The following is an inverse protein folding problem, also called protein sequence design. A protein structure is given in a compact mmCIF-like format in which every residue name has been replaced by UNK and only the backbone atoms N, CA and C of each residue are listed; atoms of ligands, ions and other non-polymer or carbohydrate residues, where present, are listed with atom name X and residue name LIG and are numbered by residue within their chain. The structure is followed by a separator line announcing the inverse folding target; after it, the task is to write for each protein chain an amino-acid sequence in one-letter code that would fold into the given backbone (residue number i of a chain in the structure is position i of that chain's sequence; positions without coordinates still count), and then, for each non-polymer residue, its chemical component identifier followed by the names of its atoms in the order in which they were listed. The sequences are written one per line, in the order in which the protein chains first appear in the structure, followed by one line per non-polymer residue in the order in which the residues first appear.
data_IF_448413474312
#
_entry.id   IF_448413474312
#
_cell.length_a   1.000
_cell.length_b   1.000
_cell.length_c   1.000
_cell.angle_alpha   90.00
_cell.angle_beta   90.00
_cell.angle_gamma   90.00
#
_symmetry.space_group_name_H-M   'P 1'
#
loop_
_entity.id
_entity.type
_entity.pdbx_description
1 polymer ?
#
# COMPACT_ATOMS: atom_id res chain seq x y z
N UNK A 1 2.00 23.72 -15.16
CA UNK A 1 0.97 22.73 -15.21
C UNK A 1 1.56 21.50 -14.16
N UNK A 2 1.98 21.62 -13.20
CA UNK A 2 2.61 20.71 -12.29
C UNK A 2 1.60 20.58 -10.59
N UNK A 3 0.58 21.11 -10.47
CA UNK A 3 -0.03 21.07 -9.16
C UNK A 3 -0.92 19.49 -9.22
N UNK A 4 -1.62 19.26 -10.42
CA UNK A 4 -2.67 17.85 -9.98
C UNK A 4 -2.16 16.91 -9.89
N UNK A 5 -0.54 16.69 -9.45
CA UNK A 5 -0.49 15.20 -9.19
C UNK A 5 -0.47 15.24 -7.71
N UNK A 6 0.07 16.10 -7.05
CA UNK A 6 0.11 16.72 -5.63
C UNK A 6 -1.32 16.65 -4.81
N UNK A 7 -2.50 17.13 -5.18
CA UNK A 7 -3.68 17.58 -4.94
C UNK A 7 -4.45 15.80 -4.54
N UNK A 8 -4.12 14.85 -5.83
CA UNK A 8 -4.11 13.08 -5.33
C UNK A 8 -3.85 12.83 -4.11
N UNK A 9 -2.87 13.39 -3.95
CA UNK A 9 -1.81 12.62 -2.87
C UNK A 9 -2.26 13.69 -1.52
N UNK A 10 -2.48 14.77 -1.13
CA UNK A 10 -2.72 15.28 0.12
C UNK A 10 -4.36 14.68 0.44
N UNK A 11 -5.27 14.17 -0.27
CA UNK A 11 -6.70 13.96 0.36
C UNK A 11 -6.58 12.53 0.91
N UNK A 12 -5.70 11.68 -0.32
CA UNK A 12 -5.38 10.03 0.51
C UNK A 12 -4.35 10.25 1.68
N UNK A 13 -3.49 10.96 1.69
CA UNK A 13 -3.04 11.80 3.04
C UNK A 13 -4.00 11.71 4.54
N UNK A 14 -4.93 12.53 3.78
CA UNK A 14 -6.17 13.25 4.70
C UNK A 14 -7.01 12.05 5.51
N UNK A 15 -7.40 11.15 4.42
CA UNK A 15 -7.96 9.73 4.88
C UNK A 15 -6.81 9.00 5.69
N UNK A 16 -5.71 8.77 5.10
CA UNK A 16 -4.46 7.85 6.41
C UNK A 16 -4.76 8.47 7.61
N UNK A 17 -4.23 9.76 8.04
CA UNK A 17 -4.01 10.36 9.16
C UNK A 17 -5.37 10.46 9.76
N UNK A 18 -6.52 10.30 9.08
CA UNK A 18 -7.83 10.36 9.71
C UNK A 18 -7.70 8.99 10.86
N UNK A 19 -7.13 7.55 10.27
CA UNK A 19 -7.18 6.33 10.51
C UNK A 19 -5.99 6.65 11.63
N UNK A 20 -5.00 7.42 11.87
CA UNK A 20 -3.86 7.78 12.73
C UNK A 20 -4.21 8.12 14.11
N UNK A 21 -4.85 8.95 14.46
CA UNK A 21 -5.38 9.87 14.84
C UNK A 21 -6.43 9.29 15.93
N UNK A 22 -7.38 8.39 15.21
CA UNK A 22 -7.82 7.31 16.12
C UNK A 22 -7.23 6.73 17.91
N UNK A 23 -5.64 6.09 17.22
CA UNK A 23 -4.86 5.14 17.43
C UNK A 23 -3.85 6.14 19.07
N UNK A 24 -4.56 7.21 19.06
CA UNK A 24 -3.51 7.80 20.30
C UNK A 24 -3.74 8.09 21.41
N UNK A 25 -5.41 7.24 21.75
CA UNK A 25 -6.24 7.25 23.01
C UNK A 25 -5.99 6.11 23.60
N UNK A 26 -5.12 5.25 23.19
CA UNK A 26 -4.87 3.96 23.96
C UNK A 26 -4.12 3.13 23.97
N UNK A 27 -3.46 3.84 25.04
CA UNK A 27 -1.94 3.28 25.34
C UNK A 27 -1.63 3.53 26.38
N UNK A 28 -2.29 2.76 27.55
CA UNK A 28 -1.29 2.26 29.00
C UNK A 28 -1.76 1.05 29.50
N UNK A 29 -0.48 0.15 29.83
CA UNK A 29 0.03 -1.27 30.33
C UNK A 29 0.22 -2.11 28.90
N UNK A 30 1.09 -2.49 28.51
CA UNK A 30 1.75 -3.78 29.14
C UNK A 30 2.90 -3.77 28.89
N UNK A 31 3.80 -4.42 30.11
CA UNK A 31 4.90 -4.96 30.27
C UNK A 31 5.67 -5.73 29.37
N UNK A 32 6.88 -6.15 28.78
CA UNK A 32 7.66 -7.54 29.16
C UNK A 32 7.68 -8.83 28.17
N UNK A 33 8.16 -9.52 27.66
CA UNK A 33 10.10 -9.72 27.79
C UNK A 33 10.45 -10.54 26.51
N UNK A 34 11.77 -10.71 26.35
CA UNK A 34 12.42 -11.94 26.03
C UNK A 34 13.46 -11.86 24.59
N UNK A 35 14.59 -12.39 25.18
CA UNK A 35 15.52 -12.34 24.14
C UNK A 35 15.69 -14.11 23.09
N UNK A 36 15.87 -14.06 21.90
CA UNK A 36 16.88 -15.10 21.49
C UNK A 36 17.78 -14.50 20.27
N UNK A 37 19.41 -15.57 20.83
CA UNK A 37 20.18 -15.42 20.16
C UNK A 37 20.58 -15.35 18.69
N UNK A 38 21.24 -14.90 17.63
CA UNK A 38 21.70 -15.12 16.55
C UNK A 38 22.65 -16.35 16.28
N UNK A 39 22.30 -16.96 14.62
CA UNK A 39 23.14 -17.59 14.52
C UNK A 39 23.19 -16.96 13.08
N UNK A 40 23.94 -16.43 12.21
CA UNK A 40 24.53 -16.06 11.02
C UNK A 40 25.78 -16.94 10.14
N UNK A 41 25.39 -17.65 9.18
CA UNK A 41 26.13 -17.51 8.42
C UNK A 41 25.61 -18.49 7.14
N UNK A 42 25.31 -18.23 6.11
CA UNK A 42 25.21 -18.66 4.82
C UNK A 42 25.20 -17.43 3.88
N UNK A 43 25.93 -17.60 2.57
CA UNK A 43 25.86 -17.66 1.37
C UNK A 43 25.33 -15.74 0.69
N UNK A 44 26.41 -14.96 0.29
CA UNK A 44 25.81 -13.99 -0.27
C UNK A 44 26.00 -14.56 -2.29
N UNK A 45 24.90 -15.05 -2.56
CA UNK A 45 24.36 -15.44 -3.91
C UNK A 45 22.77 -15.00 -4.30
N UNK A 46 22.56 -14.46 -4.73
CA UNK A 46 21.34 -14.03 -5.34
C UNK A 46 20.00 -13.53 -4.74
N UNK A 47 20.28 -13.08 -4.99
CA UNK A 47 18.91 -11.13 -4.21
C UNK A 47 18.36 -11.46 -5.87
N UNK A 48 17.16 -12.22 -6.65
CA UNK A 48 16.53 -11.50 -7.57
C UNK A 48 15.92 -13.22 -7.96
N UNK A 49 14.71 -13.61 -7.24
CA UNK A 49 13.45 -14.52 -7.47
C UNK A 49 12.66 -14.95 -6.21
N UNK A 50 12.97 -14.98 -5.17
CA UNK A 50 12.80 -15.76 -4.09
C UNK A 50 11.42 -15.02 -3.50
N UNK A 51 11.66 -14.10 -3.38
CA UNK A 51 10.72 -12.83 -2.97
C UNK A 51 9.76 -12.01 -3.29
N UNK A 52 9.51 -12.44 -4.87
CA UNK A 52 8.60 -11.73 -5.50
C UNK A 52 7.34 -12.63 -5.42
N UNK A 53 6.12 -12.05 -5.21
CA UNK A 53 4.65 -12.69 -5.37
C UNK A 53 4.63 -13.61 -6.52
N UNK A 54 3.67 -14.84 -6.25
CA UNK A 54 3.26 -15.80 -6.85
C UNK A 54 2.40 -14.68 -8.14
N UNK A 55 2.34 -15.06 -9.42
CA UNK A 55 1.33 -14.52 -10.43
C UNK A 55 0.02 -14.49 -9.98
N UNK A 56 -0.71 -15.79 -9.79
CA UNK A 56 -1.94 -15.99 -8.94
C UNK A 56 -2.28 -14.78 -7.82
N UNK A 57 -1.02 -14.83 -6.98
CA UNK A 57 -0.95 -14.47 -5.66
C UNK A 57 -1.22 -12.71 -6.04
N UNK A 58 -0.76 -12.19 -6.65
CA UNK A 58 -1.05 -10.34 -7.41
C UNK A 58 -2.16 -10.82 -8.32
N UNK A 59 -2.55 -11.33 -8.89
CA UNK A 59 -3.81 -11.82 -9.69
C UNK A 59 -4.96 -11.22 -8.67
N UNK A 60 -5.20 -12.19 -7.52
CA UNK A 60 -6.05 -12.09 -6.36
C UNK A 60 -6.23 -10.55 -5.65
N UNK A 61 -5.04 -10.37 -5.29
CA UNK A 61 -4.75 -8.87 -5.16
C UNK A 61 -5.08 -7.99 -5.81
N UNK A 62 -5.30 -7.92 -7.09
CA UNK A 62 -5.62 -7.15 -8.18
C UNK A 62 -7.32 -7.76 -8.33
N UNK A 63 -7.49 -8.68 -7.55
CA UNK A 63 -8.85 -8.55 -8.07
C UNK A 63 -9.95 -8.15 -6.54
N UNK A 64 -9.04 -8.34 -5.59
CA UNK A 64 -9.63 -7.45 -4.42
C UNK A 64 -9.71 -6.02 -4.81
N UNK A 65 -9.04 -5.34 -4.91
CA UNK A 65 -8.54 -4.14 -5.50
C UNK A 65 -9.46 -3.52 -6.53
N UNK A 66 -9.93 -4.61 -7.48
CA UNK A 66 -11.07 -4.04 -8.67
C UNK A 66 -12.63 -3.96 -7.49
N UNK A 67 -13.12 -5.15 -6.84
CA UNK A 67 -14.24 -5.02 -6.12
C UNK A 67 -14.15 -3.71 -5.32
N UNK A 68 -13.04 -2.95 -4.34
CA UNK A 68 -13.10 -2.22 -3.86
C UNK A 68 -12.42 -0.80 -4.64
N UNK A 69 -12.46 -0.83 -5.69
CA UNK A 69 -12.49 0.27 -6.23
C UNK A 69 -13.77 1.10 -6.32
N UNK A 70 -14.21 2.23 -6.14
CA UNK A 70 -15.28 3.15 -6.18
C UNK A 70 -16.00 3.68 -7.61
N UNK A 71 -16.83 3.55 -8.10
CA UNK A 71 -17.69 3.69 -9.52
C UNK A 71 -17.25 4.94 -9.35
N UNK A 72 -17.02 6.02 -8.51
CA UNK A 72 -17.07 7.53 -9.06
C UNK A 72 -15.58 7.67 -7.88
N UNK A 73 -14.70 8.23 -8.28
CA UNK A 73 -13.47 9.20 -7.36
C UNK A 73 -13.54 10.66 -7.98
N UNK A 74 -13.81 11.46 -6.91
CA UNK A 74 -13.59 12.61 -6.96
C UNK A 74 -12.04 13.65 -6.40
N UNK A 75 -10.83 13.57 -7.26
CA UNK A 75 -10.08 13.75 -6.53
C UNK A 75 -10.25 15.96 -6.40
N UNK A 76 -9.29 16.46 -5.00
CA UNK A 76 -9.72 17.36 -4.75
C UNK A 76 -9.27 18.66 -6.24
N UNK A 77 -8.94 18.26 -7.33
CA UNK A 77 -8.97 19.37 -8.57
C UNK A 77 -10.31 19.48 -8.76
N UNK A 78 -11.33 18.35 -7.85
CA UNK A 78 -13.11 18.75 -8.26
C UNK A 78 -13.70 18.17 -9.16
N UNK A 79 -12.82 17.03 -10.25
CA UNK A 79 -13.08 16.82 -10.99
C UNK A 79 -13.15 15.64 -11.28
N UNK A 80 -14.25 14.95 -10.96
CA UNK A 80 -15.08 13.57 -11.04
C UNK A 80 -14.48 12.61 -12.13
N UNK A 81 -13.96 11.62 -11.73
CA UNK A 81 -12.90 10.37 -12.68
C UNK A 81 -14.53 8.92 -12.63
N UNK A 82 -15.17 8.74 -13.53
CA UNK A 82 -16.13 7.95 -13.36
C UNK A 82 -15.78 6.39 -13.97
N UNK A 83 -16.36 5.38 -13.29
CA UNK A 83 -15.07 3.80 -12.99
C UNK A 83 -16.29 3.23 -13.85
N UNK A 84 -16.23 2.87 -15.17
CA UNK A 84 -17.66 1.48 -15.53
C UNK A 84 -16.52 0.16 -15.19
N UNK A 85 -17.38 -0.34 -14.29
CA UNK A 85 -17.11 -1.23 -13.29
C UNK A 85 -17.38 -2.87 -14.49
N UNK A 86 -18.15 -2.46 -15.83
CA UNK A 86 -18.00 -3.31 -16.98
C UNK A 86 -17.24 -3.85 -17.56
N UNK A 87 -15.70 -2.58 -17.22
CA UNK A 87 -14.44 -2.36 -18.32
C UNK A 87 -13.21 -2.40 -17.99
N UNK A 88 -13.34 -3.64 -16.86
CA UNK A 88 -12.13 -4.06 -15.92
C UNK A 88 -10.91 -4.09 -16.72
N UNK A 89 -11.08 -4.79 -17.95
CA UNK A 89 -9.10 -4.91 -18.83
C UNK A 89 -8.90 -3.98 -18.99
N UNK A 90 -9.57 -2.36 -19.46
CA UNK A 90 -9.21 -1.23 -19.83
C UNK A 90 -8.53 -0.42 -18.48
N UNK A 91 -8.83 -0.53 -16.93
CA UNK A 91 -8.62 -0.15 -16.24
C UNK A 91 -7.22 -0.61 -15.01
N UNK A 92 -7.58 -2.34 -15.33
CA UNK A 92 -6.69 -2.94 -14.26
C UNK A 92 -5.11 -3.01 -15.59
N UNK A 93 -4.39 -2.57 -14.57
CA UNK A 93 -3.00 -2.33 -15.03
C UNK A 93 -2.13 -3.72 -15.50
N UNK A 94 -0.97 -3.93 -16.37
CA UNK A 94 -0.60 -5.24 -16.18
C UNK A 94 -0.27 -5.77 -15.37
N UNK A 95 0.14 -7.23 -15.05
CA UNK A 95 0.39 -7.86 -13.81
C UNK A 95 1.78 -7.27 -13.13
N UNK A 96 3.23 -7.27 -13.96
CA UNK A 96 3.80 -6.66 -13.63
C UNK A 96 4.12 -5.76 -12.92
N UNK A 97 3.33 -4.59 -12.80
CA UNK A 97 3.24 -3.48 -12.61
C UNK A 97 2.13 -3.36 -11.16
N UNK A 98 1.39 -4.62 -11.54
CA UNK A 98 0.38 -4.67 -10.03
C UNK A 98 1.27 -5.21 -9.02
N UNK A 99 1.90 -6.28 -9.74
CA UNK A 99 3.20 -6.51 -8.51
C UNK A 99 3.83 -6.04 -8.05
N UNK A 100 4.65 -5.10 -8.50
CA UNK A 100 5.60 -3.82 -8.03
C UNK A 100 4.78 -2.18 -7.29
N UNK A 101 3.04 -2.40 -7.20
CA UNK A 101 2.69 -1.96 -6.65
C UNK A 101 2.30 -2.21 -5.55
N UNK A 102 1.63 -3.62 -4.98
CA UNK A 102 1.56 -4.67 -3.99
C UNK A 102 2.59 -4.86 -3.08
N UNK A 103 4.46 -4.91 -3.82
CA UNK A 103 5.10 -4.79 -2.68
C UNK A 103 5.55 -3.21 -2.35
N UNK A 104 5.35 -2.02 -3.08
CA UNK A 104 5.72 -1.21 -2.58
C UNK A 104 4.56 -0.72 -1.24
N UNK A 105 2.74 -0.89 -1.23
CA UNK A 105 2.72 -1.10 -0.87
C UNK A 105 2.59 -1.90 0.56
N UNK A 106 2.96 -2.73 0.40
CA UNK A 106 3.80 -4.02 1.39
C UNK A 106 4.29 -2.95 2.48
N UNK A 107 5.51 -2.53 1.71
CA UNK A 107 6.31 -1.57 2.76
C UNK A 107 5.30 -0.56 3.19
N UNK A 108 4.56 0.08 2.90
CA UNK A 108 3.91 1.14 3.21
C UNK A 108 3.01 0.70 4.84
N UNK A 109 2.71 -0.68 4.33
CA UNK A 109 1.74 -1.25 5.83
C UNK A 109 3.02 -1.63 6.67
N UNK A 110 3.71 -2.03 6.15
CA UNK A 110 5.13 -2.05 7.57
C UNK A 110 5.78 -1.45 8.08
N UNK A 111 5.70 0.04 7.52
CA UNK A 111 5.70 1.74 7.60
C UNK A 111 4.67 2.05 8.57
N UNK A 112 3.35 1.83 8.92
CA UNK A 112 2.30 1.71 9.06
C UNK A 112 2.54 1.07 10.70
N UNK A 113 2.68 -0.46 10.52
CA UNK A 113 3.00 -1.22 11.52
C UNK A 113 4.16 -0.85 12.86
N UNK A 114 5.10 -0.18 12.48
CA UNK A 114 6.15 0.42 13.20
C UNK A 114 5.69 1.83 13.34
N UNK A 115 4.89 2.33 13.39
CA UNK A 115 4.72 3.89 13.54
C UNK A 115 5.61 4.48 13.18
N UNK A 116 5.71 4.14 11.51
CA UNK A 116 6.75 5.30 10.84
C UNK A 116 5.75 5.98 9.98
N UNK A 117 5.23 6.88 10.34
CA UNK A 117 4.13 7.55 9.10
C UNK A 117 4.44 8.13 8.37
N UNK A 118 6.00 9.28 8.65
CA UNK A 118 6.53 9.94 7.63
C UNK A 118 7.41 8.82 6.46
N UNK A 119 7.61 7.78 6.86
CA UNK A 119 8.20 6.84 5.84
C UNK A 119 6.90 5.95 4.76
N UNK A 120 5.95 6.21 5.64
CA UNK A 120 4.59 5.46 5.01
C UNK A 120 3.97 6.47 3.68
N UNK A 121 4.47 7.76 3.77
CA UNK A 121 4.16 8.70 3.34
C UNK A 121 4.81 9.26 1.98
N UNK A 122 6.16 8.69 2.06
CA UNK A 122 7.23 8.80 1.31
C UNK A 122 7.11 7.80 0.18
N UNK A 123 6.80 6.83 1.08
CA UNK A 123 6.86 5.71 0.27
C UNK A 123 5.83 5.56 -0.60
N UNK A 124 4.82 6.02 -0.72
CA UNK A 124 3.07 6.29 -1.23
C UNK A 124 3.51 7.39 -2.00
N UNK A 125 3.99 8.52 -2.03
CA UNK A 125 4.62 9.64 -2.69
C UNK A 125 5.19 9.45 -3.55
N UNK A 126 6.33 8.60 -3.82
CA UNK A 126 6.97 8.35 -4.44
C UNK A 126 6.73 7.41 -5.75
N UNK A 127 5.97 6.31 -5.72
CA UNK A 127 5.13 5.41 -5.88
C UNK A 127 4.10 6.81 -7.11
N UNK A 128 3.42 7.08 -6.68
CA UNK A 128 2.29 8.21 -7.15
C UNK A 128 2.73 9.03 -8.06
N UNK A 129 3.85 9.68 -7.83
CA UNK A 129 4.49 10.79 -8.70
C UNK A 129 5.19 10.22 -9.38
N UNK A 130 5.83 9.11 -9.53
CA UNK A 130 6.70 8.28 -10.74
C UNK A 130 5.69 7.82 -11.58
N UNK A 131 4.82 7.39 -10.93
CA UNK A 131 3.30 7.06 -12.25
C UNK A 131 2.82 7.67 -12.47
N UNK A 132 2.52 9.16 -12.23
CA UNK A 132 1.91 10.55 -12.56
C UNK A 132 2.78 10.83 -13.82
N UNK A 133 3.85 10.86 -13.39
CA UNK A 133 5.24 11.52 -14.20
C UNK A 133 5.46 10.69 -15.31
N UNK A 134 4.79 9.95 -15.33
CA UNK A 134 5.47 8.34 -16.50
C UNK A 134 4.25 8.52 -17.92
N UNK A 135 3.42 9.48 -17.70
CA UNK A 135 1.97 9.77 -18.52
C UNK A 135 1.47 8.46 -18.79
N UNK A 136 2.01 7.06 -18.88
CA UNK A 136 1.88 5.89 -18.71
C UNK A 136 0.50 5.62 -18.97
N UNK A 137 -0.57 6.18 -17.63
CA UNK A 137 -1.64 5.32 -17.30
C UNK A 137 -2.72 6.74 -17.40
N UNK A 138 -3.69 5.97 -18.01
CA UNK A 138 -5.12 7.15 -17.77
C UNK A 138 -5.30 6.96 -16.36
N UNK A 139 -6.38 8.18 -16.05
CA UNK A 139 -7.13 8.85 -14.80
C UNK A 139 -7.56 7.76 -14.51
N UNK A 140 -8.36 6.71 -15.21
CA UNK A 140 -8.73 5.36 -14.36
C UNK A 140 -7.59 4.62 -14.08
N UNK A 141 -6.56 4.30 -14.64
CA UNK A 141 -5.81 3.60 -13.70
C UNK A 141 -5.43 4.09 -13.05
N UNK A 142 -4.82 5.35 -12.62
CA UNK A 142 -4.36 5.92 -11.85
C UNK A 142 -4.99 6.16 -10.33
N UNK A 143 -6.00 5.98 -10.77
CA UNK A 143 -7.38 5.35 -9.28
C UNK A 143 -7.30 3.98 -8.88
N UNK A 144 -6.89 2.86 -10.44
CA UNK A 144 -7.11 1.61 -9.59
C UNK A 144 -5.79 1.43 -9.05
N UNK A 145 -4.43 1.99 -9.74
CA UNK A 145 -2.92 1.83 -8.80
C UNK A 145 -3.01 2.69 -7.25
N UNK A 146 -4.18 3.48 -7.07
CA UNK A 146 -3.94 4.10 -5.71
C UNK A 146 -5.08 3.22 -4.98
N UNK A 147 -6.17 2.66 -5.47
CA UNK A 147 -6.80 1.26 -4.90
C UNK A 147 -6.34 0.86 -4.82
N UNK A 148 -5.31 -0.44 -5.71
CA UNK A 148 -4.40 -1.34 -5.82
C UNK A 148 -3.71 -1.45 -4.07
N UNK A 149 -2.92 0.07 -4.12
CA UNK A 149 -1.65 0.11 -2.86
C UNK A 149 -2.74 0.46 -1.77
N UNK A 150 -3.79 1.23 -2.05
CA UNK A 150 -4.88 1.28 -0.49
C UNK A 150 -5.33 0.00 0.25
N UNK A 151 -5.86 -0.94 -0.70
CA UNK A 151 -6.35 -2.18 -0.38
C UNK A 151 -5.79 -3.17 0.07
N UNK A 152 -4.27 -3.36 -0.61
CA UNK A 152 -3.02 -3.90 -0.31
C UNK A 152 -2.34 -3.79 1.21
N UNK A 153 -2.65 -2.30 1.58
CA UNK A 153 -2.01 -1.41 2.88
C UNK A 153 -3.23 -2.02 3.78
N UNK A 154 -4.49 -1.80 3.98
CA UNK A 154 -5.65 -2.16 4.67
C UNK A 154 -5.74 -3.65 4.67
N UNK A 155 -5.77 -4.51 3.87
CA UNK A 155 -5.52 -5.73 4.22
C UNK A 155 -4.21 -6.60 4.98
N UNK A 156 -3.38 -5.50 5.26
CA UNK A 156 -2.04 -6.23 5.89
C UNK A 156 -1.61 -5.44 7.10
N UNK A 157 -2.36 -4.55 7.46
CA UNK A 157 -2.58 -3.77 8.90
C UNK A 157 -3.73 -4.52 9.55
N UNK A 158 -5.15 -5.25 8.90
CA UNK A 158 -6.02 -6.18 9.68
C UNK A 158 -7.39 -4.88 8.96
N UNK A 159 -7.45 -4.08 8.58
CA UNK A 159 -8.58 -3.56 8.60
C UNK A 159 -9.29 -4.16 7.56
N UNK A 160 -8.94 -5.02 6.50
CA UNK A 160 -10.07 -5.85 5.43
C UNK A 160 -10.02 -7.34 5.91
N UNK A 161 -10.81 -7.55 6.46
CA UNK A 161 -10.76 -9.08 6.31
C UNK A 161 -11.48 -9.60 5.23
N UNK A 162 -11.20 -10.85 4.44
CA UNK A 162 -11.38 -11.43 3.17
C UNK A 162 -12.31 -13.20 4.06
N UNK A 163 -13.51 -12.79 3.53
CA UNK A 163 -14.03 -14.04 3.99
C UNK A 163 -14.59 -14.88 2.59
N UNK A 164 -14.18 -16.15 2.50
CA UNK A 164 -15.11 -17.16 1.06
C UNK A 164 -16.06 -17.47 2.01
N UNK A 165 -17.26 -17.31 0.66
CA UNK A 165 -18.36 -18.28 0.65
C UNK A 165 -18.22 -19.33 0.13
N UNK A 166 -19.03 -20.29 0.48
CA UNK A 166 -18.84 -21.95 0.19
C UNK A 166 -19.93 -22.19 -1.10
N UNK A 167 -19.90 -21.03 -2.30
CA UNK A 167 -20.51 -21.56 -3.02
C UNK A 167 -20.07 -20.97 -4.73
N UNK A 168 -18.83 -20.62 -4.38
CA UNK A 168 -17.91 -19.97 -5.47
C UNK A 168 -17.58 -18.74 -5.77
N UNK A 169 -17.59 -17.82 -5.19
CA UNK A 169 -16.41 -16.28 -5.46
C UNK A 169 -17.01 -15.41 -5.20
N UNK A 170 -17.63 -14.83 -4.13
CA UNK A 170 -18.15 -13.58 -3.18
C UNK A 170 -16.61 -13.49 -2.12
N UNK A 171 -16.11 -12.64 -2.55
CA UNK A 171 -14.80 -12.08 -1.36
C UNK A 171 -15.94 -11.08 -0.58
N UNK A 172 -16.14 -11.32 0.53
CA UNK A 172 -16.94 -10.36 1.12
C UNK A 172 -15.51 -9.47 1.84
N UNK A 173 -15.63 -8.33 1.93
CA UNK A 173 -14.54 -7.20 1.88
C UNK A 173 -15.32 -6.96 2.97
N UNK A 174 -14.81 -7.02 4.65
CA UNK A 174 -15.38 -6.26 5.72
C UNK A 174 -14.19 -5.55 6.76
N UNK A 175 -14.80 -3.91 6.74
CA UNK A 175 -13.66 -3.41 8.14
C UNK A 175 -13.42 -4.38 9.31
N UNK A 176 -12.20 -4.55 9.40
CA UNK A 176 -12.00 -5.14 10.94
C UNK A 176 -10.87 -4.46 11.35
N UNK A 177 -10.78 -4.56 12.76
CA UNK A 177 -9.82 -4.12 13.46
C UNK A 177 -8.40 -3.91 13.42
N UNK A 178 -7.57 -2.73 13.73
CA UNK A 178 -6.25 -2.55 13.38
C UNK A 178 -5.81 -3.28 13.99
N UNK A 179 -4.20 -4.05 13.74
CA UNK A 179 -3.07 -4.84 14.51
C UNK A 179 -2.25 -3.87 14.98
N UNK A 180 -2.53 -3.90 15.89
CA UNK A 180 -1.27 -3.23 16.89
C UNK A 180 -0.01 -3.87 17.11
N UNK A 181 0.87 -3.69 16.62
CA UNK A 181 1.78 -4.70 17.03
C UNK A 181 3.23 -3.36 16.75
N UNK A 182 4.11 -3.12 18.44
CA UNK A 182 5.00 -2.75 18.33
C UNK A 182 5.90 -3.56 17.44
N UNK A 183 6.65 -2.70 16.70
CA UNK A 183 7.95 -2.99 16.10
C UNK A 183 9.36 -3.02 17.26
N UNK A 184 10.77 -3.39 16.78
CA UNK A 184 11.89 -3.63 17.43
C UNK A 184 12.49 -2.30 16.96
N UNK A 185 13.69 -1.71 17.85
CA UNK A 185 14.01 -0.76 16.82
C UNK A 185 15.15 -1.14 15.36
N UNK A 186 15.53 -2.26 15.36
CA UNK A 186 15.72 -2.94 14.25
C UNK A 186 14.95 -2.97 13.42
N UNK A 187 13.86 -3.99 13.76
CA UNK A 187 12.88 -3.94 12.17
C UNK A 187 12.07 -2.38 12.08
N UNK A 188 12.42 -1.29 13.09
CA UNK A 188 12.13 0.29 12.70
C UNK A 188 13.20 1.01 11.65
N UNK A 189 13.90 0.67 11.85
CA UNK A 189 15.61 0.89 10.66
C UNK A 189 15.90 0.03 9.77
N UNK A 190 15.64 -1.44 9.61
CA UNK A 190 15.08 -2.32 8.19
C UNK A 190 14.10 -1.23 7.41
N UNK A 191 13.01 -0.81 8.40
CA UNK A 191 11.94 -0.37 7.21
C UNK A 191 12.41 1.03 6.56
N UNK A 192 13.02 1.85 7.52
CA UNK A 192 13.65 2.83 7.35
C UNK A 192 14.20 2.98 5.77
N UNK A 193 15.52 2.07 6.21
CA UNK A 193 16.55 1.57 4.78
C UNK A 193 15.74 1.06 3.23
N UNK A 194 14.88 0.33 3.73
CA UNK A 194 14.12 -0.30 2.68
C UNK A 194 12.96 0.38 2.02
N UNK A 195 12.97 1.65 2.83
CA UNK A 195 11.79 3.03 1.74
C UNK A 195 12.71 3.75 1.46
N UNK A 196 13.29 4.13 2.26
CA UNK A 196 15.05 4.83 1.71
C UNK A 196 15.63 4.80 0.74
N UNK A 197 15.67 3.38 0.11
CA UNK A 197 16.45 2.86 -1.02
C UNK A 197 14.98 2.56 -2.40
N UNK A 198 14.05 2.34 -1.97
CA UNK A 198 13.03 2.79 -3.16
C UNK A 198 12.54 4.16 -3.52
N UNK A 199 12.39 5.25 -2.15
CA UNK A 199 12.34 6.25 -2.53
C UNK A 199 13.22 6.95 -3.45
N UNK A 200 14.47 6.15 -3.71
CA UNK A 200 15.68 7.17 -4.11
C UNK A 200 15.95 6.39 -5.37
N UNK A 201 14.87 5.69 -5.80
CA UNK A 201 14.47 4.79 -7.47
C UNK A 201 13.44 5.94 -8.10
N UNK A 202 12.56 7.14 -7.32
CA UNK A 202 11.86 7.20 -8.01
C UNK A 202 11.80 9.09 -8.36
N UNK A 203 11.46 10.04 -8.75
CA UNK A 203 11.86 10.97 -8.78
C UNK A 203 11.65 11.92 -7.73
N UNK A 204 12.85 13.22 -7.47
CA UNK A 204 13.01 13.78 -6.08
C UNK A 204 11.58 14.39 -6.01
N UNK A 205 11.20 13.51 -4.28
CA UNK A 205 10.12 14.64 -3.68
C UNK A 205 10.00 15.81 -3.13
N UNK A 206 9.16 16.34 -3.44
CA UNK A 206 8.39 17.49 -2.88
C UNK A 206 8.96 17.79 -1.44
N UNK A 207 9.29 19.20 -0.96
CA UNK A 207 9.29 19.73 0.55
C UNK A 207 7.71 19.52 1.11
#
# INVERSE_FOLDING_TARGET
MRRTAYDIIEVVLKEMNKGMNTIRELNLAFTAVSLFVIFMATSVAKINAQNQLSDRSVQTIMDYAWVYTPDKFTPPNGKAIFIDKKKRSAMTVPLLKGREVIMTARLSAHAQICDLSEDQIKNYRSLMLRETQSKKWTPQQMVYINQLHLTTVMMLVGKLEVKEKKNGKEVVVKEGPTATKTCTDEQRKKIKDLVSSYVATGPDLPE
#
